data_IF_908130011965
#
_entry.id   IF_908130011965
#
_cell.length_a   1.000
_cell.length_b   1.000
_cell.length_c   1.000
_cell.angle_alpha   90.00
_cell.angle_beta   90.00
_cell.angle_gamma   90.00
#
_symmetry.space_group_name_H-M   'P 1'
#
loop_
_entity.id
_entity.type
_entity.pdbx_description
1 polymer ?
#
# COMPACT_ATOMS: atom_id res chain seq x y z
N UNK A 1 -13.79 1.95 -5.35
CA UNK A 1 -12.42 1.80 -5.14
C UNK A 1 -11.64 2.91 -6.16
N UNK A 2 -11.03 3.70 -5.34
CA UNK A 2 -9.97 4.73 -6.31
C UNK A 2 -8.58 4.11 -6.61
N UNK A 3 -8.52 4.49 -8.26
CA UNK A 3 -6.93 3.71 -8.21
C UNK A 3 -6.65 5.07 -8.47
N UNK A 4 -5.23 4.20 -7.97
CA UNK A 4 -3.95 5.49 -7.35
C UNK A 4 -2.61 4.76 -8.50
N UNK A 5 -1.91 5.64 -9.50
CA UNK A 5 -0.28 5.47 -10.30
C UNK A 5 0.31 5.57 -9.01
N UNK A 6 1.67 5.17 -9.31
CA UNK A 6 2.91 5.57 -8.27
C UNK A 6 4.12 5.17 -9.93
N UNK A 7 4.99 5.68 -9.38
CA UNK A 7 6.22 5.55 -10.41
C UNK A 7 6.60 4.23 -9.37
N UNK A 8 7.80 3.00 -9.81
CA UNK A 8 8.66 2.21 -9.35
C UNK A 8 9.96 1.75 -10.40
N UNK A 9 11.12 1.70 -9.06
CA UNK A 9 11.65 1.14 -10.52
C UNK A 9 11.49 -0.47 -11.05
N UNK A 10 12.53 -0.84 -12.14
CA UNK A 10 12.20 -1.70 -13.02
C UNK A 10 12.40 -2.91 -12.03
N UNK A 11 13.38 -3.03 -10.88
CA UNK A 11 14.01 -4.22 -10.53
C UNK A 11 13.17 -4.50 -9.65
N UNK A 12 12.84 -3.61 -8.89
CA UNK A 12 11.74 -3.82 -7.84
C UNK A 12 10.15 -3.87 -7.92
N UNK A 13 9.58 -3.63 -10.13
CA UNK A 13 8.30 -4.32 -10.06
C UNK A 13 8.53 -5.81 -10.40
N UNK A 14 9.73 -5.94 -10.95
CA UNK A 14 10.12 -7.74 -11.39
C UNK A 14 9.98 -8.49 -9.99
N UNK A 15 10.47 -8.44 -8.84
CA UNK A 15 10.48 -8.63 -7.65
C UNK A 15 9.45 -8.52 -6.93
N UNK A 16 8.43 -7.74 -7.34
CA UNK A 16 6.82 -7.45 -7.10
C UNK A 16 6.49 -8.43 -7.81
N UNK A 17 6.11 -8.41 -8.77
CA UNK A 17 5.81 -9.83 -10.16
C UNK A 17 6.25 -10.88 -10.10
N UNK A 18 7.10 -11.35 -9.28
CA UNK A 18 7.56 -12.48 -8.67
C UNK A 18 6.90 -13.48 -7.79
N UNK A 19 7.32 -12.31 -6.53
CA UNK A 19 6.07 -12.47 -5.17
C UNK A 19 4.81 -12.63 -5.24
N UNK A 20 4.23 -12.18 -6.34
CA UNK A 20 2.44 -12.27 -6.42
C UNK A 20 1.95 -13.33 -7.19
N UNK A 21 3.11 -13.67 -8.08
CA UNK A 21 3.12 -15.50 -8.92
C UNK A 21 3.15 -16.11 -7.79
N UNK A 22 4.32 -16.30 -6.58
CA UNK A 22 4.34 -17.70 -6.07
C UNK A 22 3.36 -17.71 -4.75
N UNK A 23 2.43 -16.32 -4.42
CA UNK A 23 1.42 -16.54 -3.99
C UNK A 23 0.47 -16.59 -4.25
N UNK A 24 0.29 -16.48 -5.86
CA UNK A 24 -1.40 -16.57 -6.31
C UNK A 24 -2.06 -15.21 -6.18
N UNK A 25 -1.25 -14.54 -5.90
CA UNK A 25 -1.93 -12.93 -5.56
C UNK A 25 -1.58 -12.38 -6.81
N UNK A 26 -2.51 -11.06 -6.99
CA UNK A 26 -2.42 -9.39 -7.76
C UNK A 26 -1.33 -8.98 -7.22
N UNK A 27 -0.49 -8.39 -7.93
CA UNK A 27 0.26 -7.26 -7.98
C UNK A 27 -0.81 -6.09 -6.63
N UNK A 28 -1.72 -5.77 -7.09
CA UNK A 28 -2.50 -4.80 -6.56
C UNK A 28 -3.12 -5.14 -5.10
N UNK A 29 -3.34 -6.75 -4.98
CA UNK A 29 -3.50 -7.13 -3.18
C UNK A 29 -2.23 -7.50 -2.39
N UNK A 30 -1.07 -7.75 -3.14
CA UNK A 30 0.44 -7.60 -2.13
C UNK A 30 0.58 -6.02 -1.70
N UNK A 31 0.59 -5.08 -3.02
CA UNK A 31 0.55 -3.87 -2.70
C UNK A 31 -0.47 -3.29 -1.68
N UNK A 32 -1.84 -3.97 -1.52
CA UNK A 32 -2.32 -3.33 -0.58
C UNK A 32 -2.18 -3.77 0.65
N UNK A 33 -1.82 -5.08 0.97
CA UNK A 33 -1.28 -5.74 2.13
C UNK A 33 0.10 -5.33 2.83
N UNK A 34 0.96 -4.48 1.76
CA UNK A 34 1.92 -3.88 2.32
C UNK A 34 1.68 -2.45 2.52
N UNK A 35 0.84 -1.61 2.08
CA UNK A 35 0.37 -0.48 2.73
C UNK A 35 -0.54 -0.51 3.33
N UNK A 36 -1.45 -1.78 4.11
CA UNK A 36 -2.20 -2.01 5.28
C UNK A 36 -0.96 -2.32 6.48
N UNK A 37 0.37 -3.19 6.50
CA UNK A 37 1.19 -3.34 7.25
C UNK A 37 1.70 -2.52 7.94
N UNK A 38 2.27 -1.94 6.42
CA UNK A 38 3.13 -0.46 7.22
C UNK A 38 2.47 0.32 8.07
N UNK A 39 1.30 0.85 7.81
CA UNK A 39 0.36 1.80 8.00
C UNK A 39 0.39 1.29 9.54
N UNK A 40 -0.29 0.15 9.78
CA UNK A 40 -0.13 -0.55 11.15
C UNK A 40 1.15 -0.74 11.89
N UNK A 41 2.01 -0.47 11.25
CA UNK A 41 3.57 -0.90 11.94
C UNK A 41 3.58 0.82 12.61
N UNK A 42 3.43 1.68 11.44
CA UNK A 42 3.63 2.47 12.38
C UNK A 42 2.60 3.87 12.94
N UNK A 43 1.50 3.50 12.48
CA UNK A 43 0.51 4.63 13.00
C UNK A 43 -0.42 3.63 14.43
N UNK A 44 -0.40 2.56 14.60
CA UNK A 44 -1.21 1.21 14.87
C UNK A 44 -2.02 1.03 14.40
N UNK A 45 -3.16 0.45 15.03
CA UNK A 45 -4.42 -0.67 14.66
C UNK A 45 -5.10 0.23 14.49
N UNK A 46 -5.54 0.89 12.72
CA UNK A 46 -6.05 1.64 12.07
C UNK A 46 -7.73 1.00 12.01
N UNK A 47 -8.44 0.90 12.59
CA UNK A 47 -9.70 0.56 12.63
C UNK A 47 -10.09 1.23 11.22
N UNK A 48 -9.76 0.34 10.02
CA UNK A 48 -10.51 1.11 8.76
C UNK A 48 -12.00 1.15 8.45
N UNK A 49 -12.83 0.43 8.83
CA UNK A 49 -14.49 1.06 9.47
C UNK A 49 -14.95 2.06 9.93
N UNK A 50 -13.88 3.06 9.99
CA UNK A 50 -14.39 3.99 11.68
C UNK A 50 -14.42 4.98 11.40
N UNK A 51 -13.64 5.56 10.12
CA UNK A 51 -13.09 7.31 10.01
C UNK A 51 -13.14 7.83 8.51
N UNK A 52 -14.01 8.42 8.29
CA UNK A 52 -14.19 9.06 6.92
C UNK A 52 -13.55 10.26 6.83
N UNK A 53 -13.02 10.85 8.12
CA UNK A 53 -12.71 11.81 8.16
C UNK A 53 -10.90 12.04 7.78
N UNK A 54 -10.25 11.20 7.42
CA UNK A 54 -8.70 11.15 7.41
C UNK A 54 -8.12 11.93 6.12
N UNK A 55 -8.82 12.86 5.83
CA UNK A 55 -8.54 13.66 4.77
C UNK A 55 -6.89 13.77 4.82
N UNK A 56 -6.16 13.25 4.36
CA UNK A 56 -4.77 13.09 4.28
C UNK A 56 -3.84 14.80 4.48
N UNK A 57 -3.47 15.16 5.20
CA UNK A 57 -3.15 16.40 5.96
C UNK A 57 -1.58 15.99 4.78
N UNK A 58 -1.22 16.85 3.97
CA UNK A 58 -0.33 16.61 2.81
C UNK A 58 1.13 16.85 3.93
N UNK A 59 2.04 16.02 4.29
CA UNK A 59 2.64 15.92 4.76
C UNK A 59 3.44 16.91 3.73
N UNK A 60 3.88 17.79 4.26
CA UNK A 60 4.95 18.75 3.75
C UNK A 60 6.17 18.23 4.16
N UNK A 61 6.84 17.48 3.12
CA UNK A 61 8.11 17.21 3.00
C UNK A 61 9.43 18.29 3.00
N UNK A 62 10.05 18.86 3.78
CA UNK A 62 10.99 20.13 3.73
C UNK A 62 11.67 19.91 2.77
#
# INVERSE_FOLDING_TARGET
MRVVSFKLEEELLELLDLYARQRGKSRSEVIREAIVNLLQSEVGTIKLSQRPDLRVKKLRVL
#
